data_IF_409458948401
#
_entry.id   IF_409458948401
#
_cell.length_a   1.000
_cell.length_b   1.000
_cell.length_c   1.000
_cell.angle_alpha   90.00
_cell.angle_beta   90.00
_cell.angle_gamma   90.00
#
_symmetry.space_group_name_H-M   'P 1'
#
loop_
_entity.id
_entity.type
_entity.pdbx_description
1 polymer ?
#
# COMPACT_ATOMS: atom_id res chain seq x y z
N UNK A 1 -12.44 -6.60 -15.69
CA UNK A 1 -11.04 -6.81 -15.60
C UNK A 1 -10.51 -8.11 -14.88
N UNK A 2 -9.95 -9.34 -15.74
CA UNK A 2 -9.63 -10.39 -15.11
C UNK A 2 -8.05 -10.66 -15.40
N UNK A 3 -7.56 -10.75 -14.06
CA UNK A 3 -5.66 -11.17 -13.81
C UNK A 3 -5.23 -11.97 -15.00
N UNK A 4 -4.10 -11.29 -15.61
CA UNK A 4 -3.72 -12.38 -16.72
C UNK A 4 -2.89 -12.94 -15.66
N UNK A 5 -2.89 -14.86 -16.03
CA UNK A 5 -2.36 -15.68 -14.87
C UNK A 5 -0.79 -15.52 -15.27
N UNK A 6 -0.61 -15.15 -16.65
CA UNK A 6 0.71 -15.64 -17.37
C UNK A 6 1.53 -14.20 -17.00
N UNK A 7 0.90 -13.25 -16.35
CA UNK A 7 1.95 -12.24 -15.85
C UNK A 7 2.37 -11.95 -14.41
N UNK A 8 1.51 -12.87 -13.39
CA UNK A 8 1.73 -13.48 -12.06
C UNK A 8 2.13 -14.91 -12.16
N UNK A 9 2.46 -15.61 -12.31
CA UNK A 9 2.74 -16.95 -12.10
C UNK A 9 2.47 -17.75 -10.78
N UNK A 10 2.93 -17.11 -9.77
CA UNK A 10 2.42 -17.51 -8.35
C UNK A 10 1.56 -17.40 -7.61
N UNK A 11 0.81 -16.57 -8.43
CA UNK A 11 -0.79 -16.37 -7.70
C UNK A 11 -1.61 -17.53 -7.94
N UNK A 12 -2.35 -17.60 -6.70
CA UNK A 12 -3.39 -18.73 -6.95
C UNK A 12 -4.42 -18.32 -5.98
N UNK A 13 -5.72 -18.85 -6.71
CA UNK A 13 -7.14 -18.06 -5.68
C UNK A 13 -6.97 -18.51 -4.54
N UNK A 14 -6.26 -19.11 -3.70
CA UNK A 14 -5.83 -19.05 -2.05
C UNK A 14 -4.98 -18.36 -1.39
N UNK A 15 -4.03 -17.56 -2.10
CA UNK A 15 -3.07 -16.49 -1.67
C UNK A 15 -2.90 -15.63 -2.31
N UNK A 16 -4.32 -15.01 -2.88
CA UNK A 16 -5.01 -13.58 -3.13
C UNK A 16 -5.66 -13.01 -2.93
N UNK A 17 -6.02 -12.15 -3.02
CA UNK A 17 -8.09 -11.74 -3.20
C UNK A 17 -7.82 -10.58 -4.08
N UNK A 18 -8.14 -10.19 -4.97
CA UNK A 18 -8.71 -8.40 -5.52
C UNK A 18 -9.25 -7.57 -4.26
N UNK A 19 -9.16 -6.54 -4.10
CA UNK A 19 -9.21 -5.53 -2.78
C UNK A 19 -9.84 -4.48 -3.09
N UNK A 20 -9.24 -4.32 -4.49
CA UNK A 20 -9.51 -2.80 -5.22
C UNK A 20 -10.24 -2.81 -6.56
N UNK A 21 -11.00 -1.77 -6.90
CA UNK A 21 -11.01 -2.12 -8.23
C UNK A 21 -10.09 -1.51 -8.93
N UNK A 22 -9.71 -1.77 -10.67
CA UNK A 22 -8.52 -1.09 -11.74
C UNK A 22 -8.92 -0.34 -12.32
N UNK A 23 -9.29 1.19 -11.45
CA UNK A 23 -9.93 1.86 -12.57
C UNK A 23 -9.26 3.41 -12.01
N UNK A 24 -9.58 4.46 -12.36
CA UNK A 24 -8.91 6.14 -11.95
C UNK A 24 -8.79 6.35 -10.73
N UNK A 25 -9.87 6.13 -9.64
CA UNK A 25 -9.74 6.15 -8.32
C UNK A 25 -9.21 5.37 -7.58
N UNK A 26 -7.86 4.32 -8.20
CA UNK A 26 -7.09 3.32 -7.63
C UNK A 26 -6.36 3.99 -6.77
N UNK A 27 -5.92 4.49 -5.62
CA UNK A 27 -4.64 4.52 -4.74
C UNK A 27 -4.17 3.61 -3.87
N UNK A 28 -2.95 3.05 -4.19
CA UNK A 28 -2.50 1.83 -3.67
C UNK A 28 -2.06 1.96 -2.20
N UNK A 29 -1.57 3.26 -2.02
CA UNK A 29 -1.01 3.83 -0.53
C UNK A 29 -2.71 3.90 0.15
N UNK A 30 -3.42 4.82 0.10
CA UNK A 30 -4.89 4.37 0.57
C UNK A 30 -5.41 3.13 0.98
N UNK A 31 -5.43 2.39 -0.45
CA UNK A 31 -5.97 0.91 0.11
C UNK A 31 -4.85 0.54 0.80
N UNK A 32 -3.91 0.22 0.69
CA UNK A 32 -3.10 -0.26 2.00
C UNK A 32 -3.04 -0.17 3.02
N UNK A 33 -3.73 1.65 3.36
CA UNK A 33 -3.92 2.54 4.68
C UNK A 33 -5.53 1.69 5.06
N UNK A 34 -6.05 1.12 4.32
CA UNK A 34 -7.42 0.92 4.54
C UNK A 34 -8.48 2.20 4.88
N UNK A 35 -7.94 3.25 4.04
CA UNK A 35 -8.86 4.32 4.14
C UNK A 35 -9.06 4.65 2.24
N UNK A 36 -10.24 4.34 1.94
CA UNK A 36 -10.82 4.57 0.84
C UNK A 36 -11.86 5.56 0.39
N UNK A 37 -11.61 6.59 1.29
CA UNK A 37 -12.27 7.86 1.69
C UNK A 37 -11.37 9.07 1.12
N UNK A 38 -10.32 8.82 1.56
CA UNK A 38 -9.14 9.82 0.96
C UNK A 38 -8.00 9.14 0.19
N UNK A 39 -8.24 10.25 -0.90
CA UNK A 39 -6.63 10.21 -1.83
C UNK A 39 -5.09 10.61 -0.94
N UNK A 40 -4.67 9.13 -0.81
CA UNK A 40 -3.45 9.40 -0.27
C UNK A 40 -1.82 10.07 -1.00
N UNK A 41 -1.73 11.06 -0.94
CA UNK A 41 -1.10 11.65 -1.83
C UNK A 41 -0.50 13.24 -1.32
N UNK A 42 0.76 13.04 -1.03
CA UNK A 42 1.44 14.40 -0.75
C UNK A 42 1.18 16.03 -1.59
N UNK A 43 0.60 16.83 -0.43
CA UNK A 43 -0.33 18.04 -1.61
C UNK A 43 -2.22 17.58 -1.74
N UNK A 44 -2.59 16.10 -0.85
CA UNK A 44 -3.58 15.99 -1.06
C UNK A 44 -3.92 15.44 -0.01
N UNK A 45 -4.38 14.14 1.10
CA UNK A 45 -4.51 14.24 1.95
C UNK A 45 -2.88 12.91 2.57
N UNK A 46 -2.61 13.58 3.60
CA UNK A 46 -1.21 12.96 3.69
C UNK A 46 -1.37 13.09 5.28
N UNK A 47 -1.47 11.81 6.07
CA UNK A 47 -1.28 11.84 7.60
C UNK A 47 -0.10 12.51 8.52
N UNK A 48 0.78 13.09 7.98
CA UNK A 48 2.20 13.69 8.61
C UNK A 48 2.16 14.98 7.76
N UNK A 49 3.39 15.83 8.33
CA UNK A 49 3.51 16.67 7.28
C UNK A 49 4.65 16.85 6.08
N UNK A 50 4.24 16.53 5.04
CA UNK A 50 5.57 16.62 4.03
C UNK A 50 5.19 17.71 3.24
N UNK A 51 6.77 17.71 2.18
CA UNK A 51 6.85 18.24 1.18
C UNK A 51 5.86 18.11 0.16
N UNK A 52 5.02 18.78 -0.75
CA UNK A 52 4.10 18.28 -1.95
C UNK A 52 4.65 17.57 -3.34
N UNK A 53 6.17 17.67 -3.39
CA UNK A 53 6.73 17.10 -4.34
C UNK A 53 7.87 15.89 -3.57
N UNK A 54 7.95 15.53 -2.27
CA UNK A 54 8.18 14.03 -1.73
C UNK A 54 7.21 13.33 -2.05
N UNK A 55 7.92 12.12 -2.98
CA UNK A 55 7.01 10.73 -3.62
C UNK A 55 7.85 9.98 -3.45
N UNK A 56 9.23 9.87 -2.04
CA UNK A 56 9.91 9.15 -2.08
C UNK A 56 9.80 7.76 -1.04
N UNK A 57 10.53 6.93 -0.86
CA UNK A 57 10.24 5.97 0.04
C UNK A 57 9.65 6.49 1.69
N UNK A 58 10.96 7.54 1.61
CA UNK A 58 11.06 8.18 3.29
C UNK A 58 9.36 8.66 3.46
N UNK A 59 8.77 9.22 2.61
CA UNK A 59 7.54 9.69 2.95
C UNK A 59 6.61 8.59 3.56
N UNK A 60 6.46 7.82 2.36
CA UNK A 60 5.69 6.11 2.45
C UNK A 60 5.76 5.69 4.06
N UNK A 61 7.24 5.50 4.77
CA UNK A 61 7.69 4.91 5.82
C UNK A 61 6.99 5.96 7.05
N UNK A 62 7.48 6.78 6.92
CA UNK A 62 6.48 7.86 8.26
C UNK A 62 5.27 8.13 7.84
N UNK A 63 4.41 7.73 6.73
CA UNK A 63 2.74 8.12 6.52
C UNK A 63 2.53 6.23 7.52
N UNK A 64 3.18 5.61 6.94
CA UNK A 64 2.50 4.41 7.53
C UNK A 64 3.23 4.01 9.07
N UNK A 65 4.26 4.57 9.43
CA UNK A 65 4.80 5.14 10.76
C UNK A 65 3.62 5.56 11.50
N UNK A 66 3.27 7.02 11.24
CA UNK A 66 1.99 7.16 12.02
C UNK A 66 0.63 6.54 11.92
N UNK A 67 0.49 5.52 11.32
CA UNK A 67 -0.38 4.17 11.56
C UNK A 67 -0.26 3.05 12.50
N UNK A 68 1.35 3.10 13.00
CA UNK A 68 1.88 2.28 13.97
C UNK A 68 2.27 0.90 13.11
N UNK A 69 2.92 1.63 11.77
CA UNK A 69 3.45 0.59 11.28
C UNK A 69 5.54 0.44 11.63
N UNK A 70 5.91 -0.69 11.28
CA UNK A 70 7.46 -0.72 12.24
C UNK A 70 8.08 -1.00 10.75
N UNK A 71 9.26 -0.30 10.16
CA UNK A 71 9.79 -1.49 9.73
C UNK A 71 10.47 -2.83 10.13
N UNK A 72 9.93 -3.39 8.95
CA UNK A 72 10.45 -5.22 9.24
C UNK A 72 11.73 -5.54 9.00
N UNK A 73 12.51 -6.45 9.99
CA UNK A 73 13.76 -6.94 9.86
C UNK A 73 14.17 -7.47 8.57
N UNK A 74 13.38 -8.37 7.76
CA UNK A 74 13.78 -8.76 6.31
C UNK A 74 12.48 -8.08 5.64
N UNK A 75 12.24 -8.97 4.30
CA UNK A 75 11.79 -9.17 3.05
C UNK A 75 10.44 -10.42 2.86
N UNK A 76 10.52 -10.69 4.37
CA UNK A 76 9.79 -12.03 4.90
C UNK A 76 8.51 -11.59 5.72
N UNK A 77 7.18 -12.06 5.02
CA UNK A 77 6.05 -11.62 5.75
C UNK A 77 6.03 -11.91 7.40
N UNK A 78 6.06 -11.20 8.49
CA UNK A 78 5.93 -11.74 9.75
C UNK A 78 4.50 -12.29 9.67
N UNK A 79 4.61 -13.20 10.37
CA UNK A 79 3.12 -14.43 11.62
C UNK A 79 2.39 -13.68 12.32
N UNK A 80 1.24 -13.05 12.14
CA UNK A 80 0.32 -12.48 12.84
C UNK A 80 0.31 -10.93 12.70
N UNK A 81 1.21 -10.12 11.70
CA UNK A 81 0.97 -9.17 11.36
C UNK A 81 0.50 -8.86 10.04
N UNK A 82 -0.07 -7.33 9.96
CA UNK A 82 -0.29 -7.48 8.45
C UNK A 82 1.13 -6.18 8.08
N UNK A 83 1.57 -6.93 6.69
CA UNK A 83 3.11 -6.11 6.51
C UNK A 83 2.10 -5.39 5.14
N UNK A 84 3.26 -4.37 4.85
CA UNK A 84 3.11 -3.59 3.48
C UNK A 84 4.67 -3.64 3.00
N UNK A 85 4.66 -3.92 1.65
CA UNK A 85 5.65 -3.77 0.97
C UNK A 85 5.97 -2.29 -0.05
N UNK A 86 6.97 -1.79 0.25
CA UNK A 86 7.14 -0.70 -0.06
C UNK A 86 8.35 -0.28 -1.19
#
# INVERSE_FOLDING_TARGET
MTLDPDAFPRLTETNHRLTSPSDVTYNCVAWSAGDTDRWWQPGFYWPVEVSREDHGIGALIDAFGSLGYQEGADDLPEEGFGNVAL
#
